data_IF_742099774488
#
_entry.id   IF_742099774488
#
_cell.length_a   1.000
_cell.length_b   1.000
_cell.length_c   1.000
_cell.angle_alpha   90.00
_cell.angle_beta   90.00
_cell.angle_gamma   90.00
#
_symmetry.space_group_name_H-M   'P 1'
#
loop_
_entity.id
_entity.type
_entity.pdbx_description
1 polymer ?
#
# COMPACT_ATOMS: atom_id res chain seq x y z
N UNK A 1 -18.58 13.28 45.47
CA UNK A 1 -18.71 12.89 44.25
C UNK A 1 -18.54 14.13 43.03
N UNK A 2 -17.61 14.95 43.55
CA UNK A 2 -17.87 16.26 42.12
C UNK A 2 -17.83 15.67 40.61
N UNK A 3 -19.26 15.62 40.16
CA UNK A 3 -18.94 15.52 38.67
C UNK A 3 -18.54 16.90 37.88
N UNK A 4 -17.23 16.53 37.58
CA UNK A 4 -16.19 17.70 36.62
C UNK A 4 -17.14 17.76 35.45
N UNK A 5 -17.72 18.57 35.14
CA UNK A 5 -18.50 19.26 33.90
C UNK A 5 -17.87 19.50 32.82
N UNK A 6 -17.00 18.78 32.00
CA UNK A 6 -15.89 19.33 31.24
C UNK A 6 -16.45 20.34 30.27
N UNK A 7 -16.25 21.65 30.12
CA UNK A 7 -16.99 22.88 29.68
C UNK A 7 -17.23 22.42 28.20
N UNK A 8 -18.33 22.49 27.48
CA UNK A 8 -19.14 22.20 25.99
C UNK A 8 -18.33 22.97 24.57
N UNK A 9 -17.52 23.94 25.01
CA UNK A 9 -16.69 25.12 24.36
C UNK A 9 -15.78 24.88 24.44
N UNK A 10 -15.20 23.42 24.30
CA UNK A 10 -13.61 22.58 23.98
C UNK A 10 -14.05 22.27 22.71
N UNK A 11 -15.02 21.82 21.81
CA UNK A 11 -15.51 21.85 20.57
C UNK A 11 -15.40 22.36 19.77
N UNK A 12 -13.70 23.10 19.27
CA UNK A 12 -13.39 23.71 18.16
C UNK A 12 -13.96 22.88 17.08
N UNK A 13 -14.47 23.21 16.21
CA UNK A 13 -15.14 23.18 14.68
C UNK A 13 -13.57 23.17 14.15
N UNK A 14 -13.59 22.02 13.23
CA UNK A 14 -11.93 21.57 12.47
C UNK A 14 -12.63 22.71 11.88
N UNK A 15 -11.74 23.93 11.48
CA UNK A 15 -11.71 24.77 10.86
C UNK A 15 -11.67 24.04 9.19
N UNK A 16 -12.61 25.32 8.39
CA UNK A 16 -12.89 24.67 7.26
C UNK A 16 -11.58 24.47 5.94
N UNK A 17 -10.96 24.99 6.54
CA UNK A 17 -9.55 25.41 5.94
C UNK A 17 -8.57 24.23 5.77
N UNK A 18 -9.14 23.04 7.18
CA UNK A 18 -8.20 21.86 7.08
C UNK A 18 -8.97 21.07 6.48
N UNK A 19 -10.24 21.35 6.14
CA UNK A 19 -11.03 19.99 5.17
C UNK A 19 -10.50 20.16 3.71
N UNK A 20 -10.40 21.56 3.12
CA UNK A 20 -10.00 21.93 2.07
C UNK A 20 -8.52 21.47 1.97
N UNK A 21 -7.37 21.81 3.00
CA UNK A 21 -5.98 20.79 2.25
C UNK A 21 -6.26 19.60 2.14
N UNK A 22 -7.14 18.48 3.22
CA UNK A 22 -6.95 16.97 2.99
C UNK A 22 -8.02 16.90 1.94
N UNK A 23 -8.34 17.40 1.17
CA UNK A 23 -9.15 17.11 -0.23
C UNK A 23 -8.38 17.34 -1.44
N UNK A 24 -7.73 18.12 -1.12
CA UNK A 24 -6.54 18.54 -2.25
C UNK A 24 -5.55 17.75 -2.48
N UNK A 25 -4.95 17.13 -1.06
CA UNK A 25 -3.74 16.09 -0.97
C UNK A 25 -4.78 15.18 -1.28
N UNK A 26 -5.54 14.84 -1.16
CA UNK A 26 -6.15 13.47 -2.05
C UNK A 26 -6.49 13.59 -3.77
N UNK A 27 -7.18 14.83 -4.14
CA UNK A 27 -6.66 14.66 -5.48
C UNK A 27 -5.17 14.69 -5.59
N UNK A 28 -4.52 15.33 -5.43
CA UNK A 28 -2.80 15.48 -6.25
C UNK A 28 -2.68 13.94 -5.77
N UNK A 29 -2.66 13.20 -4.49
CA UNK A 29 -2.17 11.90 -4.24
C UNK A 29 -2.79 10.85 -5.24
N UNK A 30 -4.27 10.92 -5.63
CA UNK A 30 -5.31 9.93 -6.61
C UNK A 30 -4.98 10.84 -8.32
N UNK A 31 -4.42 11.76 -8.21
CA UNK A 31 -3.94 11.62 -10.25
C UNK A 31 -2.71 11.32 -9.83
N UNK A 32 -1.88 11.48 -9.01
CA UNK A 32 -0.22 10.89 -9.27
C UNK A 32 -0.20 9.34 -9.17
N UNK A 33 -1.01 9.16 -8.40
CA UNK A 33 -1.48 7.51 -8.65
C UNK A 33 -1.56 6.98 -10.41
N UNK A 34 -2.81 7.43 -10.64
CA UNK A 34 -2.64 7.50 -12.24
C UNK A 34 -1.53 7.47 -13.27
N UNK A 35 -1.07 8.95 -12.85
CA UNK A 35 -0.24 8.99 -13.87
C UNK A 35 1.29 7.77 -13.82
N UNK A 36 1.45 7.82 -12.46
CA UNK A 36 2.59 6.12 -12.16
C UNK A 36 1.70 4.96 -12.93
N UNK A 37 0.68 4.65 -12.93
CA UNK A 37 0.39 3.65 -13.39
C UNK A 37 0.17 3.14 -14.59
N UNK A 38 -0.28 4.65 -15.17
CA UNK A 38 -0.25 4.60 -16.97
C UNK A 38 1.17 4.50 -17.26
N UNK A 39 2.15 5.29 -16.98
CA UNK A 39 3.85 5.23 -17.45
C UNK A 39 4.54 4.37 -16.57
N UNK A 40 3.90 3.22 -15.90
CA UNK A 40 4.36 2.07 -15.95
C UNK A 40 4.15 1.44 -16.92
N UNK A 41 2.70 1.14 -17.36
CA UNK A 41 2.41 0.13 -18.17
C UNK A 41 2.41 0.64 -20.04
N UNK A 42 2.80 2.02 -19.75
CA UNK A 42 2.84 2.71 -21.60
C UNK A 42 4.60 2.60 -22.00
N UNK A 43 5.38 3.14 -20.57
CA UNK A 43 7.25 3.05 -21.23
C UNK A 43 7.72 1.92 -20.68
N UNK A 44 8.69 1.38 -21.93
CA UNK A 44 8.96 0.45 -21.79
C UNK A 44 10.63 0.75 -20.90
N UNK A 45 11.35 0.50 -19.67
CA UNK A 45 12.59 0.61 -19.49
C UNK A 45 13.82 -0.06 -19.84
N UNK A 46 13.76 -1.05 -21.02
CA UNK A 46 14.60 -1.80 -21.74
C UNK A 46 15.68 -1.02 -21.99
N UNK A 47 15.78 0.03 -23.07
CA UNK A 47 16.37 0.79 -23.68
C UNK A 47 17.70 1.81 -22.82
N UNK A 48 16.79 2.08 -21.99
CA UNK A 48 17.44 2.98 -20.54
C UNK A 48 18.26 2.39 -19.62
N UNK A 49 17.61 0.61 -19.31
CA UNK A 49 18.66 0.51 -18.74
C UNK A 49 20.27 0.10 -19.77
N UNK A 50 19.60 -0.67 -20.38
CA UNK A 50 20.94 -1.10 -21.21
C UNK A 50 21.71 0.72 -21.60
N UNK A 51 21.24 1.35 -21.75
CA UNK A 51 22.03 2.85 -21.63
C UNK A 51 22.89 3.42 -20.91
N UNK A 52 22.39 3.16 -19.68
CA UNK A 52 23.19 3.28 -18.45
C UNK A 52 23.98 2.56 -18.28
N UNK A 53 24.26 1.19 -18.44
CA UNK A 53 25.51 0.10 -18.32
C UNK A 53 26.39 0.28 -19.33
N UNK A 54 25.92 0.79 -20.51
CA UNK A 54 26.92 1.28 -21.49
C UNK A 54 27.52 2.56 -20.93
N UNK A 55 27.83 3.59 -19.96
CA UNK A 55 27.91 4.74 -18.68
C UNK A 55 27.64 5.66 -19.53
N UNK A 56 26.40 6.00 -19.99
CA UNK A 56 25.83 7.06 -20.14
C UNK A 56 26.28 8.27 -19.43
N UNK A 57 26.66 9.67 -20.30
CA UNK A 57 27.01 10.58 -19.27
C UNK A 57 26.08 11.01 -17.98
N UNK A 58 26.76 11.88 -17.08
CA UNK A 58 25.99 11.75 -15.25
C UNK A 58 24.64 12.29 -15.90
N UNK A 59 24.84 13.54 -16.29
CA UNK A 59 23.05 14.45 -16.47
C UNK A 59 21.87 13.65 -17.42
N UNK A 60 22.35 12.75 -17.97
CA UNK A 60 21.92 11.41 -19.16
C UNK A 60 21.44 10.37 -18.21
N UNK A 61 22.21 10.08 -17.40
CA UNK A 61 22.11 8.93 -16.27
C UNK A 61 20.94 9.15 -15.24
N UNK A 62 21.16 10.13 -14.63
CA UNK A 62 20.31 10.80 -13.37
C UNK A 62 18.70 10.87 -14.18
N UNK A 63 18.89 11.20 -15.61
CA UNK A 63 17.48 11.08 -16.42
C UNK A 63 16.71 10.02 -16.74
N UNK A 64 18.04 8.69 -16.90
CA UNK A 64 17.70 7.69 -17.47
C UNK A 64 17.11 6.48 -16.29
N UNK A 65 17.80 6.78 -15.05
CA UNK A 65 17.98 6.75 -13.50
C UNK A 65 16.66 6.98 -13.22
N UNK A 66 15.99 7.60 -13.13
CA UNK A 66 14.94 8.74 -12.70
C UNK A 66 13.83 7.92 -13.65
N UNK A 67 13.95 7.85 -14.95
CA UNK A 67 12.64 6.97 -15.67
C UNK A 67 12.51 4.77 -15.45
N UNK A 68 13.83 4.72 -15.07
CA UNK A 68 13.78 3.44 -14.71
C UNK A 68 13.15 3.23 -12.65
N UNK A 69 13.67 4.34 -12.25
CA UNK A 69 13.06 4.25 -10.78
C UNK A 69 11.30 4.22 -10.80
N UNK A 70 11.07 4.98 -11.59
CA UNK A 70 9.40 5.38 -11.89
C UNK A 70 8.91 4.27 -12.64
N UNK A 71 9.51 3.84 -13.76
CA UNK A 71 8.80 2.66 -14.73
C UNK A 71 9.13 1.60 -14.63
N UNK A 72 10.36 0.92 -14.13
CA UNK A 72 10.47 0.03 -14.25
C UNK A 72 9.31 -1.11 -13.00
N UNK A 73 8.95 -2.22 -13.50
CA UNK A 73 8.10 -2.76 -12.73
C UNK A 73 8.27 -3.07 -11.57
N UNK A 74 8.86 -3.01 -11.00
CA UNK A 74 9.37 -3.43 -9.47
C UNK A 74 9.19 -2.33 -9.31
N UNK A 75 10.27 -1.37 -8.92
CA UNK A 75 10.31 -0.38 -8.48
C UNK A 75 8.98 0.56 -8.89
N UNK A 76 8.58 0.79 -9.80
CA UNK A 76 7.06 1.41 -9.93
C UNK A 76 5.84 0.46 -9.00
N UNK A 77 5.69 -0.93 -9.19
CA UNK A 77 4.19 -1.03 -8.27
C UNK A 77 4.82 -1.03 -6.72
N UNK A 78 6.21 -0.85 -6.24
CA UNK A 78 6.20 -0.33 -5.03
C UNK A 78 5.66 0.77 -4.94
N UNK A 79 6.20 2.09 -5.73
CA UNK A 79 5.34 3.44 -5.36
C UNK A 79 3.79 3.64 -5.42
N UNK A 80 3.71 2.54 -6.09
CA UNK A 80 2.06 2.68 -6.58
C UNK A 80 1.26 1.92 -5.26
N UNK A 81 2.29 1.31 -4.86
CA UNK A 81 1.88 0.34 -3.42
C UNK A 81 2.20 1.43 -2.35
N UNK A 82 2.63 2.34 -2.06
CA UNK A 82 2.51 3.26 -1.08
C UNK A 82 2.13 4.54 -1.32
N UNK A 83 1.80 4.53 -2.59
CA UNK A 83 0.70 5.61 -2.82
C UNK A 83 -0.74 4.84 -2.77
N UNK A 84 -0.60 3.66 -2.53
CA UNK A 84 -1.97 3.29 -2.34
C UNK A 84 -2.42 3.33 -1.03
N UNK A 85 -1.86 2.92 -0.24
CA UNK A 85 -1.68 3.28 1.37
C UNK A 85 -2.15 4.35 2.01
N UNK A 86 -1.43 5.27 1.01
CA UNK A 86 -1.42 6.79 1.60
C UNK A 86 -3.16 7.54 1.23
N UNK A 87 -3.59 6.85 -0.43
CA UNK A 87 -5.26 7.17 -0.51
C UNK A 87 -5.85 6.35 0.45
N UNK A 88 -5.51 5.55 1.10
CA UNK A 88 -6.73 4.63 1.64
C UNK A 88 -7.01 4.99 2.83
N UNK A 89 -5.61 5.39 3.47
CA UNK A 89 -5.80 6.39 4.85
C UNK A 89 -6.13 7.50 4.87
N UNK A 90 -6.09 8.29 3.77
CA UNK A 90 -6.66 9.64 3.38
C UNK A 90 -8.38 9.51 3.22
N UNK A 91 -8.55 8.67 2.60
CA UNK A 91 -10.06 8.26 2.70
C UNK A 91 -11.15 8.47 4.03
N UNK A 92 -9.94 7.33 4.98
CA UNK A 92 -10.54 6.95 6.51
C UNK A 92 -10.67 7.98 7.05
N UNK A 93 -9.40 8.86 6.86
CA UNK A 93 -9.03 10.20 7.78
C UNK A 93 -10.28 11.63 7.14
N UNK A 94 -10.54 11.47 6.16
CA UNK A 94 -11.86 12.46 5.50
C UNK A 94 -13.03 11.51 5.87
N UNK A 95 -13.32 10.11 6.03
CA UNK A 95 -14.83 9.87 6.48
C UNK A 95 -14.35 9.64 8.00
N UNK A 96 -13.53 9.72 9.00
CA UNK A 96 -13.61 10.17 10.08
C UNK A 96 -13.53 11.56 10.11
N UNK A 97 -13.02 12.38 9.90
CA UNK A 97 -13.42 13.91 10.00
C UNK A 97 -15.05 14.06 10.13
N UNK A 98 -15.62 13.51 8.87
CA UNK A 98 -17.30 13.44 8.48
C UNK A 98 -17.91 13.18 9.67
N UNK A 99 -17.61 11.36 10.54
CA UNK A 99 -18.25 11.57 11.43
C UNK A 99 -18.10 11.90 12.82
N UNK A 100 -17.17 13.08 13.15
CA UNK A 100 -16.68 14.08 14.09
C UNK A 100 -15.99 13.33 15.26
N UNK A 101 -15.02 11.79 14.39
CA UNK A 101 -14.13 11.35 15.01
C UNK A 101 -12.37 12.17 15.21
N UNK A 102 -12.15 12.27 16.21
CA UNK A 102 -10.79 12.55 16.26
C UNK A 102 -9.68 12.47 15.71
N UNK A 103 -9.57 13.07 14.77
CA UNK A 103 -7.59 12.83 13.42
C UNK A 103 -6.60 13.50 14.58
N UNK A 104 -6.06 12.42 15.81
CA UNK A 104 -5.09 13.36 15.90
C UNK A 104 -3.40 13.21 16.05
N UNK A 105 -3.39 12.54 14.64
CA UNK A 105 -2.21 12.67 13.50
C UNK A 105 -1.46 14.03 12.87
N UNK A 106 -0.83 14.35 12.93
CA UNK A 106 0.13 15.56 12.15
C UNK A 106 0.19 14.87 10.50
N UNK A 107 -0.56 15.45 9.41
CA UNK A 107 -0.37 14.86 8.47
C UNK A 107 0.82 14.47 7.50
N UNK A 108 2.25 14.68 7.67
CA UNK A 108 3.12 14.44 7.42
C UNK A 108 3.58 13.23 8.10
N UNK A 109 3.74 12.85 9.57
CA UNK A 109 4.07 11.54 9.52
C UNK A 109 2.80 10.41 9.80
N UNK A 110 1.67 10.93 9.40
CA UNK A 110 0.24 10.47 8.82
C UNK A 110 1.19 9.39 7.55
N UNK A 111 1.34 10.60 6.58
CA UNK A 111 2.43 10.14 4.85
C UNK A 111 2.56 9.33 4.89
N UNK A 112 4.18 9.66 5.75
CA UNK A 112 4.91 8.76 6.52
C UNK A 112 4.75 7.00 6.71
N UNK A 113 4.14 6.81 7.68
CA UNK A 113 3.98 6.11 8.24
C UNK A 113 2.91 5.26 7.46
N UNK A 114 1.62 5.48 6.77
CA UNK A 114 1.21 4.77 5.62
C UNK A 114 2.32 4.44 4.14
N UNK A 115 2.72 5.17 3.77
CA UNK A 115 3.85 4.55 3.01
C UNK A 115 4.65 3.84 3.42
N UNK A 116 5.51 3.53 4.81
CA UNK A 116 5.98 2.29 5.30
C UNK A 116 5.20 1.01 4.87
N UNK A 117 3.65 1.35 5.27
CA UNK A 117 2.73 0.42 5.77
C UNK A 117 2.47 -0.23 4.12
N UNK A 118 2.64 0.81 3.27
CA UNK A 118 2.49 0.19 1.95
C UNK A 118 3.38 -0.16 0.90
N UNK A 119 4.87 0.22 1.45
CA UNK A 119 5.79 -0.44 1.34
C UNK A 119 5.70 -2.21 2.13
N UNK A 120 5.52 -1.81 2.91
CA UNK A 120 5.33 -3.81 3.39
C UNK A 120 4.46 -4.80 2.25
N UNK A 121 3.81 -4.46 2.49
CA UNK A 121 2.61 -4.88 1.55
C UNK A 121 3.04 -5.27 0.33
N UNK A 122 3.98 -4.73 -0.67
CA UNK A 122 4.73 -4.60 -1.45
C UNK A 122 5.61 -5.85 -1.45
N UNK A 123 6.26 -5.74 -0.09
CA UNK A 123 7.73 -6.72 -0.15
C UNK A 123 6.73 -7.93 -0.01
N UNK A 124 5.54 -8.36 1.07
CA UNK A 124 4.99 -9.75 1.19
C UNK A 124 4.48 -10.02 -0.40
N UNK A 125 4.00 -9.16 -1.86
CA UNK A 125 3.37 -9.58 -2.08
C UNK A 125 4.61 -10.32 -3.69
N UNK A 126 5.67 -9.09 -3.68
CA UNK A 126 6.72 -9.61 -4.14
C UNK A 126 7.49 -10.97 -4.10
N UNK A 127 7.51 -10.95 -2.75
CA UNK A 127 8.21 -12.24 -2.59
C UNK A 127 6.87 -13.35 -2.67
N UNK A 128 5.88 -13.70 -2.83
CA UNK A 128 4.90 -14.16 -3.15
C UNK A 128 5.24 -14.60 -4.80
N UNK A 129 5.34 -13.56 -5.39
CA UNK A 129 5.51 -13.14 -6.75
C UNK A 129 6.59 -14.38 -6.99
N UNK A 130 7.95 -14.20 -6.42
CA UNK A 130 8.88 -14.74 -5.85
C UNK A 130 9.29 -15.99 -6.38
N UNK A 131 8.65 -16.66 -5.21
CA UNK A 131 8.13 -17.90 -4.39
C UNK A 131 7.54 -18.86 -5.14
N UNK A 132 6.60 -18.16 -5.94
CA UNK A 132 5.57 -19.01 -6.45
C UNK A 132 5.58 -19.15 -8.45
N UNK A 133 5.96 -18.04 -9.23
CA UNK A 133 6.18 -17.90 -10.51
C UNK A 133 7.58 -18.42 -10.93
N UNK A 134 8.26 -18.78 -9.69
CA UNK A 134 9.43 -19.90 -10.06
C UNK A 134 10.91 -18.68 -10.49
N UNK A 135 10.84 -17.57 -11.03
CA UNK A 135 11.66 -17.06 -11.31
C UNK A 135 11.58 -15.37 -11.49
N UNK A 136 13.09 -14.95 -11.35
CA UNK A 136 13.19 -13.31 -11.62
C UNK A 136 12.43 -12.82 -13.16
N UNK A 137 11.80 -13.45 -13.72
CA UNK A 137 11.70 -13.69 -15.31
C UNK A 137 10.46 -12.30 -14.94
N UNK A 138 9.57 -12.53 -14.67
CA UNK A 138 8.05 -11.68 -14.44
C UNK A 138 8.52 -10.62 -13.55
N UNK A 139 9.65 -10.11 -13.11
CA UNK A 139 9.99 -8.66 -12.89
C UNK A 139 11.11 -8.14 -13.77
N UNK A 140 11.14 -8.62 -14.61
CA UNK A 140 12.80 -8.28 -15.31
C UNK A 140 11.95 -7.80 -16.68
N UNK A 141 10.79 -8.59 -17.15
CA UNK A 141 10.03 -8.41 -18.57
C UNK A 141 9.13 -9.22 -18.82
N UNK A 142 8.08 -8.54 -17.81
CA UNK A 142 6.94 -8.76 -17.84
C UNK A 142 6.32 -8.41 -18.90
N UNK A 143 5.08 -9.24 -19.83
CA UNK A 143 4.17 -9.19 -20.64
C UNK A 143 2.76 -7.58 -19.85
N UNK A 144 2.32 -6.77 -20.80
CA UNK A 144 1.89 -5.83 -20.37
C UNK A 144 0.75 -6.12 -19.28
N UNK A 145 -0.26 -7.49 -20.48
CA UNK A 145 -1.62 -7.90 -19.27
C UNK A 145 -0.53 -8.41 -17.44
N UNK A 146 0.45 -8.75 -17.42
CA UNK A 146 0.82 -8.92 -16.58
C UNK A 146 1.00 -7.94 -15.63
N UNK A 147 1.89 -6.75 -15.92
CA UNK A 147 1.74 -5.71 -15.22
C UNK A 147 0.92 -5.48 -14.62
N UNK A 148 -0.37 -4.81 -15.46
CA UNK A 148 -1.37 -4.40 -15.14
C UNK A 148 -2.23 -5.02 -14.41
N UNK A 149 -2.12 -6.56 -14.10
CA UNK A 149 -2.87 -7.32 -13.42
C UNK A 149 -2.37 -7.00 -11.75
N UNK A 150 -0.64 -7.32 -11.71
CA UNK A 150 0.16 -6.59 -10.80
C UNK A 150 0.00 -5.75 -10.26
N UNK A 151 0.42 -4.27 -10.74
CA UNK A 151 0.23 -3.30 -10.71
C UNK A 151 -1.31 -2.86 -9.61
N UNK A 152 -2.19 -3.23 -10.55
CA UNK A 152 -3.64 -3.08 -10.00
C UNK A 152 -3.76 -3.95 -9.03
N UNK A 153 -3.70 -5.39 -8.76
CA UNK A 153 -3.91 -5.88 -7.31
C UNK A 153 -3.39 -5.69 -6.64
N UNK A 154 -1.87 -5.12 -6.78
CA UNK A 154 -1.07 -5.08 -5.37
C UNK A 154 -1.45 -3.27 -4.72
N UNK A 155 -1.83 -2.16 -5.97
CA UNK A 155 -2.04 -1.37 -5.25
C UNK A 155 -3.64 -1.68 -4.63
N UNK A 156 -4.57 -2.21 -4.72
CA UNK A 156 -5.46 -1.94 -4.39
C UNK A 156 -5.58 -2.69 -2.76
N UNK A 157 -4.61 -3.77 -2.71
CA UNK A 157 -4.22 -4.61 -1.55
C UNK A 157 -3.82 -3.09 -0.61
N UNK A 158 -2.87 -2.40 -0.97
CA UNK A 158 -2.06 -1.69 -0.20
C UNK A 158 -3.18 -0.48 0.51
N UNK A 159 -3.99 -0.30 -0.44
CA UNK A 159 -5.23 0.59 -0.15
C UNK A 159 -5.87 0.01 0.83
N UNK A 160 -6.21 -0.84 0.86
CA UNK A 160 -7.22 -1.75 1.49
C UNK A 160 -6.62 -1.74 3.02
N UNK A 161 -5.16 -1.82 2.87
CA UNK A 161 -4.86 -1.82 4.31
C UNK A 161 -4.73 -0.44 4.90
N UNK A 162 -4.50 0.16 3.55
CA UNK A 162 -4.34 1.86 4.60
C UNK A 162 -5.45 2.62 4.76
N UNK A 163 -6.74 1.82 4.18
CA UNK A 163 -7.99 2.08 4.98
C UNK A 163 -8.64 1.63 5.81
N UNK A 164 -8.44 0.94 5.98
CA UNK A 164 -8.72 -0.36 7.39
C UNK A 164 -7.76 -1.20 7.59
N UNK A 165 -6.86 -1.16 8.90
CA UNK A 165 -6.22 -1.51 9.52
C UNK A 165 -6.77 -3.20 10.40
N UNK A 166 -7.66 -2.75 10.25
CA UNK A 166 -8.60 -4.09 11.05
C UNK A 166 -8.60 -5.10 9.68
N UNK A 167 -8.63 -4.55 8.63
CA UNK A 167 -8.96 -5.66 7.45
C UNK A 167 -7.39 -6.07 7.59
N UNK A 168 -6.42 -6.54 8.20
CA UNK A 168 -4.94 -7.08 8.25
C UNK A 168 -5.60 -8.43 9.39
N UNK A 169 -5.66 -7.73 10.16
CA UNK A 169 -6.45 -8.63 11.39
C UNK A 169 -7.37 -9.44 11.22
N UNK A 170 -8.69 -9.05 10.15
CA UNK A 170 -9.63 -10.38 9.97
C UNK A 170 -8.97 -11.09 9.00
N UNK A 171 -8.17 -10.35 7.90
CA UNK A 171 -7.15 -11.63 6.89
C UNK A 171 -6.45 -12.61 7.64
N UNK A 172 -5.48 -12.19 9.05
CA UNK A 172 -5.14 -13.05 10.07
C UNK A 172 -5.75 -13.92 10.47
N UNK A 173 -6.91 -13.57 10.86
CA UNK A 173 -7.70 -14.76 11.37
C UNK A 173 -8.10 -15.35 10.46
N UNK A 174 -9.26 -15.29 9.05
CA UNK A 174 -9.06 -15.76 8.46
C UNK A 174 -8.29 -16.90 8.03
N UNK A 175 -7.58 -16.81 7.60
CA UNK A 175 -6.26 -17.72 7.31
C UNK A 175 -5.53 -18.61 8.63
N UNK A 176 -5.41 -17.84 10.05
CA UNK A 176 -5.33 -19.06 11.14
C UNK A 176 -6.47 -20.31 11.27
N UNK A 177 -7.88 -19.83 10.82
CA UNK A 177 -8.95 -20.83 10.93
C UNK A 177 -8.64 -21.47 9.47
N UNK A 178 -7.92 -21.20 8.68
CA UNK A 178 -8.16 -22.50 7.34
C UNK A 178 -6.78 -23.47 7.67
N UNK A 179 -5.99 -22.63 8.07
CA UNK A 179 -4.14 -23.35 8.56
C UNK A 179 -5.02 -24.64 9.85
N UNK A 180 -5.54 -23.48 10.53
CA UNK A 180 -6.39 -24.71 12.00
C UNK A 180 -7.01 -25.79 11.77
N UNK A 181 -7.75 -25.43 10.58
CA UNK A 181 -9.00 -26.78 10.19
C UNK A 181 -8.34 -27.65 9.44
N UNK A 182 -7.07 -27.46 8.80
CA UNK A 182 -6.47 -28.44 7.87
C UNK A 182 -5.32 -29.71 9.34
N UNK A 183 -5.56 -29.49 10.43
CA UNK A 183 -5.12 -30.13 11.36
C UNK A 183 -5.57 -31.26 11.96
N UNK A 184 -5.58 -32.56 11.62
CA UNK A 184 -6.65 -33.83 11.82
C UNK A 184 -6.28 -34.16 13.03
N UNK A 185 -7.35 -33.85 13.96
CA UNK A 185 -7.64 -34.40 15.22
C UNK A 185 -7.26 -35.63 15.53
N UNK A 186 -5.77 -35.58 15.66
CA UNK A 186 -5.19 -37.07 16.63
C UNK A 186 -6.17 -37.45 17.36
N UNK A 187 -7.32 -37.78 17.03
CA UNK A 187 -7.73 -38.42 18.75
C UNK A 187 -7.57 -39.76 18.86
N UNK A 188 -6.29 -39.92 19.82
CA UNK A 188 -5.99 -40.86 20.90
C UNK A 188 -6.95 -40.64 22.02
N UNK A 189 -7.95 -41.19 22.49
CA UNK A 189 -8.79 -42.05 23.18
C UNK A 189 -7.95 -43.33 24.21
N UNK A 190 -6.83 -42.61 25.06
CA UNK A 190 -6.27 -43.67 26.00
C UNK A 190 -7.19 -44.46 27.05
N UNK A 191 -8.29 -44.89 26.21
CA UNK A 191 -9.46 -44.82 27.70
C UNK A 191 -10.26 -46.31 27.52
N UNK A 192 -9.32 -47.20 27.04
CA UNK A 192 -9.71 -48.91 27.27
C UNK A 192 -9.23 -49.72 27.12
N UNK A 193 -8.42 -50.06 28.62
CA UNK A 193 -8.10 -51.46 28.98
C UNK A 193 -8.37 -51.61 30.53
N UNK A 194 -10.10 -51.73 30.73
CA UNK A 194 -10.00 -53.29 31.29
C UNK A 194 -9.46 -53.11 32.80
#
# INVERSE_FOLDING_TARGET
>A
MAALTIPEEARGTPRASARWGEALAGTVVFGLWFLLYAAGALVGTGPARERVMAGAPPLEAIRLLTLILLCYTATNVAILCIIGSQLGGLFRRVREGLQGRPTPTSMPSLMFALGLQGFVIYLVIVSGVISFSGGYAFLSSPNQDQYMRLAATASLFSFVVGYSPTAIVALLARLERLLGAGAPSTGGDPGAVA
#
